data_IF_326038108779
#
_entry.id   IF_326038108779
#
_cell.length_a   1.000
_cell.length_b   1.000
_cell.length_c   1.000
_cell.angle_alpha   90.00
_cell.angle_beta   90.00
_cell.angle_gamma   90.00
#
_symmetry.space_group_name_H-M   'P 1'
#
loop_
_entity.id
_entity.type
_entity.pdbx_description
1 polymer ?
#
# COMPACT_ATOMS: atom_id res chain seq x y z
N UNK A 1 8.01 -20.55 -19.06
CA UNK A 1 8.94 -19.32 -19.50
C UNK A 1 7.47 -18.35 -19.18
N UNK A 2 7.84 -17.73 -17.71
CA UNK A 2 7.04 -16.83 -17.62
C UNK A 2 7.23 -15.68 -17.34
N UNK A 3 7.68 -14.50 -18.76
CA UNK A 3 7.56 -13.20 -18.54
C UNK A 3 6.29 -12.27 -18.11
N UNK A 4 6.46 -11.35 -16.93
CA UNK A 4 5.47 -10.60 -16.96
C UNK A 4 5.70 -9.79 -18.40
N UNK A 5 3.89 -9.45 -18.89
CA UNK A 5 4.61 -9.07 -19.85
C UNK A 5 4.25 -7.77 -19.66
N UNK A 6 5.41 -7.18 -20.46
CA UNK A 6 5.15 -5.44 -20.40
C UNK A 6 4.03 -4.69 -20.62
N UNK A 7 4.21 -3.39 -20.57
CA UNK A 7 3.01 -2.52 -20.45
C UNK A 7 2.59 -2.68 -22.37
N UNK A 8 3.66 -2.31 -23.04
CA UNK A 8 3.48 -2.99 -24.47
C UNK A 8 2.87 -4.05 -24.92
N UNK A 9 3.14 -5.24 -24.69
CA UNK A 9 2.29 -6.41 -24.74
C UNK A 9 1.10 -6.47 -23.85
N UNK A 10 0.96 -5.56 -23.14
CA UNK A 10 -0.72 -6.06 -22.37
C UNK A 10 -1.43 -5.12 -23.05
N UNK A 11 -1.26 -3.71 -23.98
CA UNK A 11 -1.16 -3.05 -24.74
C UNK A 11 -1.98 -3.84 -26.12
N UNK A 12 -1.13 -4.54 -26.70
CA UNK A 12 -1.09 -5.35 -27.84
C UNK A 12 -2.32 -6.52 -27.76
N UNK A 13 -2.08 -7.04 -26.82
CA UNK A 13 -3.70 -8.15 -26.46
C UNK A 13 -4.70 -7.45 -26.09
N UNK A 14 -5.13 -6.28 -26.31
CA UNK A 14 -6.49 -5.85 -26.02
C UNK A 14 -6.94 -5.74 -24.53
N UNK A 15 -5.98 -5.85 -23.58
CA UNK A 15 -6.12 -6.41 -22.43
C UNK A 15 -6.15 -5.26 -21.40
N UNK A 16 -5.72 -4.05 -21.92
CA UNK A 16 -5.55 -2.67 -21.32
C UNK A 16 -6.64 -2.22 -21.54
N UNK A 17 -7.66 -1.75 -20.80
CA UNK A 17 -8.60 -0.67 -20.75
C UNK A 17 -8.30 0.26 -21.32
N UNK A 18 -8.32 1.31 -21.75
CA UNK A 18 -7.90 2.56 -22.48
C UNK A 18 -7.37 3.21 -21.58
N UNK A 19 -6.07 3.33 -21.58
CA UNK A 19 -5.10 4.46 -20.88
C UNK A 19 -6.13 6.13 -21.05
N UNK A 20 -5.92 6.61 -19.65
CA UNK A 20 -6.41 8.05 -19.76
C UNK A 20 -5.92 8.78 -21.09
N UNK A 21 -7.01 9.52 -21.40
CA UNK A 21 -6.46 10.13 -22.85
C UNK A 21 -5.43 10.71 -22.53
N UNK A 22 -5.39 11.46 -21.40
CA UNK A 22 -4.32 12.80 -20.69
C UNK A 22 -3.67 12.23 -19.84
N UNK A 23 -2.93 11.72 -20.11
CA UNK A 23 -1.51 10.74 -19.01
C UNK A 23 -0.96 12.06 -18.17
N UNK A 24 -1.79 12.14 -16.95
CA UNK A 24 -0.49 13.01 -16.22
C UNK A 24 0.92 12.73 -16.09
N UNK A 25 1.97 13.14 -16.01
CA UNK A 25 3.15 13.24 -15.89
C UNK A 25 3.82 14.09 -14.23
N UNK A 26 4.18 13.21 -13.39
CA UNK A 26 4.71 14.17 -12.60
C UNK A 26 5.90 15.24 -12.81
N UNK A 27 5.89 16.18 -11.90
CA UNK A 27 6.90 16.98 -11.87
C UNK A 27 8.27 16.27 -11.64
N UNK A 28 9.71 17.12 -11.85
CA UNK A 28 10.85 16.39 -10.99
C UNK A 28 10.85 16.54 -9.57
N UNK A 29 10.28 17.18 -9.09
CA UNK A 29 10.13 17.44 -7.68
C UNK A 29 9.08 15.98 -7.06
N UNK A 30 8.31 15.98 -7.65
CA UNK A 30 7.21 14.48 -7.72
C UNK A 30 7.66 13.51 -7.83
N UNK A 31 8.41 13.49 -8.78
CA UNK A 31 9.40 12.04 -9.24
C UNK A 31 10.19 11.69 -8.25
N UNK A 32 11.17 13.04 -7.77
CA UNK A 32 12.32 12.65 -6.19
C UNK A 32 11.30 12.25 -5.36
N UNK A 33 9.89 12.88 -4.99
CA UNK A 33 9.48 12.35 -3.84
C UNK A 33 8.67 10.64 -4.08
N UNK A 34 8.43 10.30 -4.71
CA UNK A 34 7.76 9.25 -5.19
C UNK A 34 9.20 8.29 -5.04
N UNK A 35 10.13 8.72 -5.50
CA UNK A 35 11.44 8.07 -5.42
C UNK A 35 12.21 7.87 -3.96
N UNK A 36 11.80 8.88 -3.00
CA UNK A 36 12.03 8.78 -1.38
C UNK A 36 11.60 7.71 -1.04
N UNK A 37 10.16 8.06 -1.14
CA UNK A 37 8.50 7.30 -0.16
C UNK A 37 9.18 5.52 -0.87
N UNK A 38 9.55 5.73 -1.94
CA UNK A 38 10.07 3.81 -2.37
C UNK A 38 11.28 3.64 -1.40
N UNK A 39 12.31 4.17 -1.13
CA UNK A 39 13.45 3.71 -0.66
C UNK A 39 12.82 4.07 0.85
N UNK A 40 11.89 5.24 1.31
CA UNK A 40 11.25 4.62 2.91
C UNK A 40 11.20 3.72 3.33
N UNK A 41 10.46 2.89 2.54
CA UNK A 41 9.60 1.62 2.50
C UNK A 41 10.45 0.53 2.16
N UNK A 42 11.44 0.83 1.27
CA UNK A 42 12.68 -0.22 1.17
C UNK A 42 13.47 -0.80 2.79
N UNK A 43 14.06 0.58 3.01
CA UNK A 43 14.75 0.45 4.48
C UNK A 43 14.06 0.73 5.65
N UNK A 44 12.75 0.73 5.24
CA UNK A 44 12.06 0.53 6.79
C UNK A 44 11.47 -1.24 6.74
N UNK A 45 11.29 -1.60 5.62
CA UNK A 45 11.22 -3.28 6.00
C UNK A 45 12.44 -4.03 6.13
N UNK A 46 13.61 -3.51 5.63
CA UNK A 46 14.92 -4.09 5.58
C UNK A 46 15.52 -4.49 6.95
N UNK A 47 15.02 -3.18 7.76
CA UNK A 47 15.87 -3.01 9.16
C UNK A 47 14.69 -3.64 9.90
N UNK A 48 13.75 -4.07 9.74
CA UNK A 48 12.23 -4.23 10.61
C UNK A 48 12.75 -5.76 10.56
N UNK A 49 13.03 -6.41 9.23
CA UNK A 49 13.40 -7.76 8.82
C UNK A 49 14.93 -8.20 9.91
N UNK A 50 15.84 -7.07 10.19
CA UNK A 50 17.03 -7.44 10.28
C UNK A 50 16.57 -7.76 12.09
N UNK A 51 16.18 -6.31 12.38
CA UNK A 51 15.25 -6.25 14.01
C UNK A 51 14.45 -8.20 14.50
N UNK A 52 14.10 -8.42 13.54
CA UNK A 52 13.47 -9.53 13.96
C UNK A 52 13.93 -10.93 14.02
N UNK A 53 15.59 -10.65 13.00
CA UNK A 53 16.00 -11.85 12.75
C UNK A 53 17.34 -11.46 14.22
N UNK A 54 16.96 -10.42 14.76
CA UNK A 54 17.92 -10.53 16.10
C UNK A 54 17.57 -10.39 17.31
N UNK A 55 15.87 -10.96 17.45
CA UNK A 55 14.68 -11.48 18.47
C UNK A 55 14.84 -9.81 19.01
N UNK A 56 15.10 -9.20 18.34
CA UNK A 56 14.78 -7.58 18.72
C UNK A 56 12.98 -7.22 18.86
N UNK A 57 12.46 -7.68 17.82
CA UNK A 57 10.86 -7.98 17.53
C UNK A 57 10.26 -9.45 17.73
N UNK A 58 9.81 -9.37 18.32
CA UNK A 58 8.55 -10.75 18.11
C UNK A 58 7.92 -10.39 17.97
N UNK A 59 7.23 -10.32 16.70
CA UNK A 59 5.72 -10.39 15.77
C UNK A 59 5.95 -10.61 14.63
N UNK A 60 4.67 -10.79 14.21
CA UNK A 60 4.23 -11.70 12.69
C UNK A 60 4.73 -10.54 11.85
N UNK A 61 5.54 -10.36 10.78
CA UNK A 61 5.71 -9.57 10.09
C UNK A 61 5.28 -9.85 8.44
N UNK A 62 4.76 -9.24 7.82
CA UNK A 62 4.70 -9.10 6.28
C UNK A 62 5.01 -8.39 4.97
N UNK A 63 6.19 -8.78 4.58
CA UNK A 63 7.09 -7.57 3.64
C UNK A 63 6.46 -7.41 2.87
N UNK A 64 6.52 -5.81 2.49
CA UNK A 64 6.02 -5.65 1.04
C UNK A 64 6.96 -5.78 0.12
N UNK A 65 8.52 -6.00 0.14
CA UNK A 65 9.16 -5.85 -1.04
C UNK A 65 8.78 -6.17 -2.55
N UNK A 66 9.12 -5.49 -3.52
CA UNK A 66 8.76 -5.42 -4.24
C UNK A 66 7.43 -4.83 -4.88
N UNK A 67 6.84 -4.07 -4.05
CA UNK A 67 5.19 -3.19 -3.89
C UNK A 67 5.35 -1.83 -3.65
N UNK A 68 6.81 -1.44 -3.44
CA UNK A 68 7.12 -0.27 -3.14
C UNK A 68 6.50 1.15 -4.16
N UNK A 69 6.13 0.44 -5.67
CA UNK A 69 5.73 1.87 -6.26
C UNK A 69 4.39 1.76 -6.30
N UNK A 70 3.46 0.80 -5.88
CA UNK A 70 2.05 1.28 -5.69
C UNK A 70 1.47 2.77 -4.89
N UNK A 71 1.96 2.57 -3.46
CA UNK A 71 1.68 3.42 -2.66
C UNK A 71 2.54 4.97 -3.20
N UNK A 72 3.99 4.64 -3.41
CA UNK A 72 4.35 5.88 -3.17
C UNK A 72 4.39 6.83 -4.56
N UNK A 73 3.59 5.89 -5.50
CA UNK A 73 2.88 6.87 -6.96
C UNK A 73 1.89 7.58 -6.61
N UNK A 74 0.79 6.93 -5.67
CA UNK A 74 -0.26 7.26 -5.05
C UNK A 74 -0.44 8.09 -4.12
N UNK A 75 0.26 8.37 -2.94
CA UNK A 75 0.21 9.10 -1.63
C UNK A 75 0.76 10.33 -2.10
N UNK A 76 2.01 10.45 -3.32
CA UNK A 76 2.48 11.89 -3.60
C UNK A 76 0.80 12.55 -3.92
N UNK A 77 -0.37 12.21 -4.46
CA UNK A 77 -1.53 12.87 -5.08
C UNK A 77 -1.94 12.93 -3.66
N UNK A 78 -2.39 12.46 -2.61
CA UNK A 78 -3.32 12.40 -1.28
C UNK A 78 -2.94 13.73 -0.58
N UNK A 79 -4.06 14.74 0.14
CA UNK A 79 -3.83 15.38 1.32
C UNK A 79 -3.74 14.62 2.42
N UNK A 80 -2.89 15.29 3.32
CA UNK A 80 -2.85 14.94 4.94
C UNK A 80 -4.59 14.09 5.17
N UNK A 81 -5.55 14.77 5.03
CA UNK A 81 -6.92 14.78 4.84
C UNK A 81 -7.75 13.43 4.61
N UNK A 82 -6.78 13.43 3.24
CA UNK A 82 -7.49 11.87 2.62
C UNK A 82 -7.37 10.84 2.91
N UNK A 83 -7.74 9.62 3.09
CA UNK A 83 -8.00 8.80 3.88
C UNK A 83 -7.41 7.61 2.98
N UNK A 84 -6.45 6.71 3.74
CA UNK A 84 -6.17 5.49 3.81
C UNK A 84 -6.92 4.22 4.62
N UNK A 85 -7.47 2.91 3.66
CA UNK A 85 -7.19 1.84 4.66
C UNK A 85 -6.74 0.91 4.11
N UNK A 86 -5.94 0.19 5.05
CA UNK A 86 -4.96 -1.25 4.07
C UNK A 86 -5.17 -2.20 4.94
N UNK A 87 -4.09 -3.46 4.65
CA UNK A 87 -4.31 -4.67 5.50
C UNK A 87 -2.99 -4.93 6.25
N UNK A 88 -3.45 -5.90 6.82
CA UNK A 88 -2.03 -6.38 7.46
C UNK A 88 -0.56 -6.30 6.85
N UNK A 89 -0.25 -6.10 5.64
CA UNK A 89 0.55 -5.70 4.83
C UNK A 89 1.00 -4.75 4.66
N UNK A 90 0.01 -4.00 4.73
CA UNK A 90 0.20 -2.20 4.61
C UNK A 90 1.10 -1.27 5.55
N UNK A 91 2.03 -2.31 6.19
CA UNK A 91 2.98 -0.56 6.79
C UNK A 91 3.62 0.08 5.81
N UNK A 92 3.97 -0.28 4.41
CA UNK A 92 4.81 0.15 2.88
C UNK A 92 3.50 1.40 2.39
N UNK A 93 2.16 1.10 2.68
CA UNK A 93 1.25 2.24 2.16
C UNK A 93 1.31 3.30 3.64
N UNK A 94 1.20 2.77 4.29
CA UNK A 94 1.40 3.60 5.86
C UNK A 94 2.46 4.80 5.93
N UNK A 95 3.96 4.44 5.65
CA UNK A 95 5.25 5.03 5.42
C UNK A 95 5.07 5.68 3.96
N UNK A 96 4.63 5.22 2.88
CA UNK A 96 3.99 5.96 1.69
C UNK A 96 3.51 7.32 1.79
N UNK A 97 2.26 7.41 3.55
CA UNK A 97 1.51 8.09 3.58
C UNK A 97 2.26 8.91 4.03
N UNK A 98 3.42 9.00 4.58
CA UNK A 98 4.19 9.97 5.17
C UNK A 98 3.89 9.72 7.16
N UNK A 99 3.45 8.42 7.23
CA UNK A 99 3.51 8.19 8.55
C UNK A 99 4.40 8.36 9.74
N UNK A 100 4.80 9.09 10.14
CA UNK A 100 5.51 9.13 11.38
C UNK A 100 6.12 7.87 12.01
N UNK A 101 7.90 7.81 11.34
CA UNK A 101 8.45 6.43 12.22
C UNK A 101 8.44 6.23 13.34
N UNK A 102 9.04 6.89 14.62
CA UNK A 102 8.90 6.85 15.57
C UNK A 102 8.07 6.17 16.05
N UNK A 103 6.50 6.66 16.44
CA UNK A 103 5.82 5.85 16.98
C UNK A 103 4.82 4.95 15.88
N UNK A 104 5.17 4.64 14.84
CA UNK A 104 5.15 3.26 13.44
C UNK A 104 5.89 1.84 14.47
N UNK A 105 7.29 2.54 14.92
CA UNK A 105 8.33 1.72 15.49
C UNK A 105 7.97 1.18 16.54
N UNK A 106 7.75 2.16 17.46
CA UNK A 106 7.46 2.15 18.92
C UNK A 106 5.90 1.47 18.98
N UNK A 107 4.58 1.40 18.19
CA UNK A 107 3.84 0.30 18.18
C UNK A 107 4.18 -0.93 17.34
N UNK A 108 5.06 -1.11 16.37
CA UNK A 108 5.91 -2.60 16.01
C UNK A 108 6.47 -3.57 16.99
N UNK A 109 7.13 -2.88 18.01
CA UNK A 109 8.00 -3.07 19.13
C UNK A 109 7.05 -3.50 20.12
N UNK A 110 5.32 -2.86 20.36
CA UNK A 110 4.94 -3.14 21.38
C UNK A 110 5.07 -2.41 22.86
N UNK A 111 5.12 -0.69 22.03
CA UNK A 111 5.55 0.24 23.35
C UNK A 111 4.48 0.99 23.12
N UNK A 112 4.17 1.48 24.47
CA UNK A 112 3.27 2.60 24.98
C UNK A 112 3.20 3.92 23.94
N UNK A 113 4.19 4.24 23.44
CA UNK A 113 4.56 5.57 22.66
C UNK A 113 4.00 5.30 20.93
N UNK A 114 3.26 3.82 20.65
CA UNK A 114 2.79 3.76 19.62
C UNK A 114 1.75 4.13 19.45
N UNK A 115 1.33 3.95 18.13
CA UNK A 115 -0.02 5.13 18.06
C UNK A 115 -1.26 4.00 17.80
N UNK A 116 -1.30 2.38 18.91
CA UNK A 116 -2.30 2.14 19.52
C UNK A 116 -1.90 2.02 20.92
N UNK A 117 -0.66 2.34 21.20
CA UNK A 117 -0.27 2.33 22.75
C UNK A 117 0.79 0.77 22.67
N UNK A 118 1.12 0.36 21.74
CA UNK A 118 1.85 -1.36 21.81
C UNK A 118 0.35 -2.28 21.64
N UNK A 119 -0.69 -2.12 21.64
CA UNK A 119 -1.68 -3.01 21.87
C UNK A 119 -1.92 -3.36 19.83
N UNK A 120 -1.50 -2.98 19.48
CA UNK A 120 -1.87 -2.75 17.56
C UNK A 120 -1.32 -4.52 17.02
N UNK A 121 0.25 -3.64 17.35
CA UNK A 121 1.24 -4.29 16.77
C UNK A 121 1.17 -3.99 15.36
N UNK A 122 1.91 -4.76 14.47
CA UNK A 122 2.52 -4.67 13.24
C UNK A 122 1.18 -5.04 11.86
N UNK A 123 0.17 -5.28 12.32
CA UNK A 123 -0.73 -5.86 11.61
C UNK A 123 -2.69 -4.23 12.00
N UNK A 124 -2.47 -3.42 13.36
CA UNK A 124 -3.41 -3.19 13.48
C UNK A 124 -2.76 -1.76 14.37
N UNK A 125 -2.53 -0.59 13.25
CA UNK A 125 -2.26 0.63 13.15
C UNK A 125 -2.89 1.26 12.78
N UNK A 126 -3.03 2.60 13.46
CA UNK A 126 -3.76 3.65 12.51
C UNK A 126 -3.03 5.05 13.39
N UNK A 127 -3.30 5.89 12.48
CA UNK A 127 -2.41 7.60 12.42
C UNK A 127 -3.92 8.44 12.22
N UNK A 128 -4.43 8.97 12.48
CA UNK A 128 -5.69 9.69 11.84
C UNK A 128 -5.09 11.05 11.32
N UNK A 129 -4.32 11.45 11.49
CA UNK A 129 -3.27 12.70 12.08
C UNK A 129 -3.08 12.55 10.23
N UNK A 130 -2.56 11.72 9.47
CA UNK A 130 -1.77 11.79 8.20
C UNK A 130 -3.11 10.79 7.71
N UNK A 131 -4.19 10.84 7.88
CA UNK A 131 -5.37 9.81 7.27
C UNK A 131 -5.05 8.22 7.06
N UNK A 132 -3.96 7.97 8.19
CA UNK A 132 -4.18 5.95 8.06
C UNK A 132 -5.32 5.86 9.00
N UNK A 133 -6.58 5.29 8.69
CA UNK A 133 -7.48 5.05 9.12
C UNK A 133 -7.55 3.70 9.90
N UNK A 134 -7.18 2.77 9.14
CA UNK A 134 -6.99 1.74 9.80
C UNK A 134 -6.08 0.70 8.66
N UNK A 135 -5.68 -0.40 9.77
CA UNK A 135 -5.20 -1.20 8.97
C UNK A 135 -5.92 -2.76 9.59
N UNK A 136 -6.10 -3.98 9.10
CA UNK A 136 -6.72 -4.87 9.01
C UNK A 136 -6.29 -6.12 8.86
N UNK A 137 -6.36 -7.00 9.69
CA UNK A 137 -5.67 -8.84 9.45
C UNK A 137 -7.13 -9.15 8.84
N UNK A 138 -8.11 -8.79 8.66
CA UNK A 138 -9.70 -9.54 7.86
C UNK A 138 -9.40 -9.12 6.82
N UNK A 139 -9.05 -9.99 5.65
CA UNK A 139 -9.39 -10.06 4.32
C UNK A 139 -10.72 -9.11 3.66
N UNK A 140 -10.32 -8.09 3.16
CA UNK A 140 -11.16 -7.24 2.66
C UNK A 140 -11.89 -6.44 3.03
N UNK A 141 -11.95 -6.10 4.72
CA UNK A 141 -12.55 -5.70 4.90
C UNK A 141 -12.38 -3.93 5.36
N UNK A 142 -11.25 -3.56 4.69
CA UNK A 142 -10.57 -2.34 4.32
C UNK A 142 -11.35 -1.43 3.69
N UNK A 143 -12.07 -2.38 2.58
CA UNK A 143 -12.55 -1.54 1.22
C UNK A 143 -14.50 -1.03 1.69
N UNK A 144 -15.05 -2.16 2.25
CA UNK A 144 -16.49 -1.52 3.26
C UNK A 144 -16.20 -0.61 3.99
N UNK A 145 -14.79 -0.53 4.91
CA UNK A 145 -14.33 0.61 5.50
C UNK A 145 -14.29 2.02 5.27
N UNK A 146 -13.67 1.80 4.33
CA UNK A 146 -13.68 3.03 3.34
C UNK A 146 -14.60 3.47 2.72
N UNK A 147 -15.11 2.71 2.12
CA UNK A 147 -16.95 3.03 1.57
C UNK A 147 -17.42 3.94 2.63
N UNK A 148 -17.51 3.90 4.26
CA UNK A 148 -17.75 4.47 5.34
C UNK A 148 -17.28 5.95 5.51
N UNK A 149 -15.83 6.20 4.97
CA UNK A 149 -15.39 7.36 5.07
C UNK A 149 -15.49 8.28 3.79
N UNK A 150 -15.79 7.24 2.61
CA UNK A 150 -16.30 8.18 1.47
C UNK A 150 -17.52 8.71 1.71
N UNK A 151 -18.50 7.87 2.47
CA UNK A 151 -19.71 8.58 2.55
C UNK A 151 -19.97 9.74 3.72
N UNK A 152 -18.82 9.56 4.58
CA UNK A 152 -18.60 10.58 5.79
C UNK A 152 -18.21 11.90 5.04
N UNK A 153 -17.03 11.85 3.89
CA UNK A 153 -16.78 12.91 3.19
C UNK A 153 -18.19 13.47 2.07
N UNK A 154 -18.63 12.37 1.57
CA UNK A 154 -20.13 13.20 0.99
C UNK A 154 -20.77 13.54 1.86
N UNK A 155 -21.02 13.44 2.99
CA UNK A 155 -22.32 13.86 3.80
C UNK A 155 -21.71 15.74 4.19
N UNK A 156 -20.18 15.44 4.87
CA UNK A 156 -19.56 16.62 4.85
C UNK A 156 -19.01 17.84 3.83
N UNK A 157 -19.50 17.58 2.48
CA UNK A 157 -19.19 18.17 1.50
C UNK A 157 -17.78 18.25 1.06
N UNK A 158 -17.14 17.60 1.50
CA UNK A 158 -15.39 18.13 1.48
C UNK A 158 -15.69 16.87 0.15
N UNK A 159 -14.12 17.74 -0.29
CA UNK A 159 -13.53 17.09 -1.51
C UNK A 159 -12.57 15.55 -1.38
N UNK A 160 -12.60 15.61 -0.07
CA UNK A 160 -11.81 14.04 0.68
C UNK A 160 -12.12 13.08 -0.26
N UNK A 161 -10.61 12.18 -0.50
CA UNK A 161 -10.81 10.82 -1.22
C UNK A 161 -10.43 10.20 0.05
N UNK A 162 -10.88 8.35 -0.05
CA UNK A 162 -10.35 7.39 0.58
C UNK A 162 -9.88 6.11 -0.31
N UNK A 163 -8.74 6.01 -0.22
CA UNK A 163 -7.72 5.24 -0.75
C UNK A 163 -8.36 3.60 0.17
N UNK A 164 -8.32 2.62 -0.89
CA UNK A 164 -8.62 1.12 0.42
C UNK A 164 -7.90 0.19 -0.53
N UNK A 165 -7.01 -0.45 -0.19
CA UNK A 165 -5.56 -1.16 -0.06
C UNK A 165 -6.08 -2.38 0.01
N UNK A 166 -5.90 -3.40 -0.84
CA UNK A 166 -6.37 -4.92 -0.76
C UNK A 166 -5.51 -5.77 -1.63
N UNK A 167 -5.29 -6.83 -1.67
CA UNK A 167 -4.55 -8.14 -2.31
C UNK A 167 -5.30 -8.62 -3.11
N UNK A 168 -5.09 -9.65 -4.19
CA UNK A 168 -5.73 -10.04 -4.97
C UNK A 168 -6.26 -11.22 -4.43
N UNK A 169 -6.25 -12.18 -3.56
CA UNK A 169 -6.95 -12.54 -2.71
C UNK A 169 -8.05 -12.21 -2.32
N UNK A 170 -8.60 -10.76 -1.73
CA UNK A 170 -9.77 -10.49 -1.18
C UNK A 170 -10.43 -9.56 -2.23
N UNK A 171 -10.06 -9.96 -3.82
CA UNK A 171 -11.19 -10.03 -4.77
C UNK A 171 -12.18 -10.69 -4.70
N UNK A 172 -11.78 -12.53 -4.10
CA UNK A 172 -12.75 -13.15 -4.13
C UNK A 172 -13.75 -13.63 -2.57
N UNK A 173 -14.16 -12.50 -1.96
CA UNK A 173 -14.98 -12.51 -0.96
C UNK A 173 -16.00 -11.54 -1.36
N UNK A 174 -16.78 -11.93 -0.34
CA UNK A 174 -18.33 -11.06 -0.82
C UNK A 174 -17.78 -9.66 -0.58
N UNK A 175 -17.44 -9.33 0.64
CA UNK A 175 -17.06 -7.75 0.93
C UNK A 175 -16.57 -7.20 -0.11
N UNK A 176 -16.32 -7.44 -1.00
CA UNK A 176 -15.11 -7.03 -2.20
C UNK A 176 -16.13 -6.58 -3.08
N UNK A 177 -17.19 -7.64 -3.72
CA UNK A 177 -18.47 -7.42 -4.39
C UNK A 177 -19.60 -6.67 -3.80
N UNK A 178 -19.55 -6.82 -2.11
CA UNK A 178 -20.47 -5.24 -1.90
C UNK A 178 -20.14 -3.97 -1.84
N UNK A 179 -18.59 -4.29 -1.70
CA UNK A 179 -18.18 -2.68 -1.38
C UNK A 179 -18.33 -1.79 -2.86
N UNK A 180 -17.60 -2.51 -3.75
CA UNK A 180 -17.43 -2.11 -5.35
C UNK A 180 -19.11 -1.67 -5.50
N UNK A 181 -19.87 -2.45 -5.87
CA UNK A 181 -21.54 -2.13 -6.06
C UNK A 181 -21.95 -1.07 -5.08
N UNK A 182 -21.79 -0.78 -3.85
CA UNK A 182 -22.71 0.50 -3.01
C UNK A 182 -21.81 1.56 -3.37
N UNK A 183 -20.25 1.47 -3.37
CA UNK A 183 -19.48 2.55 -3.63
C UNK A 183 -19.97 3.34 -5.22
N UNK A 184 -20.24 2.36 -5.99
CA UNK A 184 -20.68 2.99 -7.56
C UNK A 184 -22.41 3.38 -7.59
N UNK A 185 -23.19 2.72 -6.58
CA UNK A 185 -24.86 3.22 -6.25
C UNK A 185 -24.74 4.58 -5.98
N UNK A 186 -24.06 5.06 -4.34
CA UNK A 186 -23.87 6.10 -3.89
C UNK A 186 -22.59 7.12 -4.94
N UNK A 187 -22.01 6.92 -5.64
CA UNK A 187 -20.75 7.69 -6.16
C UNK A 187 -19.63 8.27 -5.32
N UNK A 188 -19.64 7.31 -4.20
CA UNK A 188 -18.37 7.41 -3.77
C UNK A 188 -17.19 7.87 -3.78
N UNK A 189 -16.27 8.45 -3.07
CA UNK A 189 -15.00 8.88 -3.57
C UNK A 189 -14.14 8.74 -3.08
N UNK A 190 -13.63 6.86 -3.86
CA UNK A 190 -13.25 6.03 -3.18
C UNK A 190 -12.49 5.26 -4.39
N UNK A 191 -10.84 5.40 -4.26
CA UNK A 191 -9.87 4.21 -5.17
C UNK A 191 -9.97 2.99 -4.37
N UNK A 192 -10.24 2.12 -5.06
CA UNK A 192 -10.17 0.63 -4.59
C UNK A 192 -8.44 0.14 -5.57
N UNK A 193 -7.49 0.03 -5.26
CA UNK A 193 -5.96 -0.39 -5.23
C UNK A 193 -6.09 -2.09 -4.73
N UNK A 194 -5.76 -2.96 -6.14
CA UNK A 194 -5.81 -3.91 -5.87
C UNK A 194 -3.91 -4.11 -5.93
N UNK A 195 -3.27 -4.50 -5.17
CA UNK A 195 -1.70 -4.96 -4.84
C UNK A 195 -1.92 -6.39 -5.32
N UNK A 196 -1.72 -6.60 -6.79
CA UNK A 196 -1.78 -7.75 -7.24
C UNK A 196 -0.41 -8.46 -7.24
N UNK A 197 -0.04 -8.98 -6.58
CA UNK A 197 1.13 -9.56 -6.16
C UNK A 197 1.25 -11.25 -6.90
N UNK A 198 0.13 -11.64 -6.91
CA UNK A 198 0.28 -13.03 -8.12
C UNK A 198 -0.06 -14.15 -7.01
N UNK A 199 -0.37 -13.29 -5.86
CA UNK A 199 -0.23 -14.61 -4.65
C UNK A 199 -1.29 -14.25 -3.73
N UNK A 200 -2.50 -15.01 -3.24
CA UNK A 200 -3.39 -14.89 -2.12
C UNK A 200 -2.37 -15.96 -0.99
N UNK A 201 -1.68 -15.73 0.05
CA UNK A 201 -0.96 -16.42 0.54
C UNK A 201 -0.20 -17.47 -0.33
N UNK A 202 -0.43 -18.99 -0.18
CA UNK A 202 0.49 -19.89 -0.80
C UNK A 202 -0.42 -20.34 -2.08
N UNK A 203 -1.53 -19.63 -2.29
CA UNK A 203 -2.33 -19.78 -3.65
C UNK A 203 -2.05 -19.33 -4.79
N UNK A 204 -1.42 -19.66 -6.13
CA UNK A 204 -1.78 -18.66 -6.93
C UNK A 204 -2.71 -18.12 -7.75
N UNK A 205 -2.67 -17.17 -8.51
CA UNK A 205 -3.76 -16.12 -8.69
C UNK A 205 -4.67 -16.95 -9.77
N UNK A 206 -4.01 -17.39 -10.57
CA UNK A 206 -4.76 -18.39 -11.45
C UNK A 206 -5.07 -19.96 -11.44
N UNK A 207 -5.13 -19.96 -9.88
CA UNK A 207 -6.05 -21.38 -8.96
C UNK A 207 -6.85 -21.00 -8.68
N UNK A 208 -7.00 -19.62 -8.24
CA UNK A 208 -8.42 -18.83 -7.06
C UNK A 208 -9.15 -17.84 -7.53
N UNK A 209 -8.40 -17.56 -9.02
CA UNK A 209 -9.20 -15.94 -9.67
C UNK A 209 -9.20 -16.91 -11.31
N UNK A 210 -11.15 -16.91 -11.35
CA UNK A 210 -10.97 -17.59 -13.02
C UNK A 210 -10.87 -16.24 -14.53
N UNK A 211 -11.06 -14.91 -14.18
CA UNK A 211 -10.60 -13.91 -15.06
C UNK A 211 -9.32 -13.67 -14.97
N UNK A 212 -8.95 -12.95 -15.95
CA UNK A 212 -7.09 -13.20 -16.26
C UNK A 212 -7.07 -11.73 -15.49
N UNK A 213 -8.00 -10.48 -15.20
CA UNK A 213 -7.76 -9.32 -14.28
C UNK A 213 -8.78 -9.01 -13.89
N UNK A 214 -8.80 -8.42 -12.51
CA UNK A 214 -9.40 -8.16 -11.90
C UNK A 214 -10.42 -6.97 -11.84
N UNK A 215 -9.47 -6.19 -12.86
CA UNK A 215 -9.95 -4.90 -13.19
C UNK A 215 -11.60 -5.11 -14.32
N UNK A 216 -11.58 -6.36 -14.76
CA UNK A 216 -12.72 -6.70 -15.77
C UNK A 216 -13.76 -6.32 -14.94
N UNK A 217 -13.90 -6.94 -13.66
CA UNK A 217 -14.94 -6.95 -12.43
C UNK A 217 -15.78 -5.43 -12.37
N UNK A 218 -15.23 -3.92 -12.69
CA UNK A 218 -15.55 -3.34 -12.39
C UNK A 218 -16.42 -3.05 -13.61
N UNK A 219 -16.64 -3.18 -14.70
CA UNK A 219 -17.89 -3.52 -15.89
C UNK A 219 -19.01 -3.92 -14.74
N UNK A 220 -19.37 -4.82 -14.15
CA UNK A 220 -20.07 -5.01 -13.53
C UNK A 220 -20.88 -4.65 -12.00
N UNK A 221 -20.08 -3.21 -12.25
CA UNK A 221 -20.76 -2.49 -11.18
C UNK A 221 -20.61 -1.18 -11.76
N UNK A 222 -20.28 -1.19 -12.89
CA UNK A 222 -20.64 0.47 -13.32
C UNK A 222 -19.75 1.44 -13.24
N UNK A 223 -18.11 1.03 -12.60
CA UNK A 223 -17.32 1.95 -12.39
C UNK A 223 -16.42 1.70 -13.38
N UNK A 224 -15.28 2.33 -13.64
CA UNK A 224 -13.82 2.49 -14.50
C UNK A 224 -13.07 1.40 -13.73
N UNK A 225 -11.88 0.42 -14.35
CA UNK A 225 -11.65 -0.41 -13.96
C UNK A 225 -10.21 -0.21 -14.57
N UNK A 226 -8.79 -0.44 -14.22
CA UNK A 226 -8.07 -0.24 -15.12
C UNK A 226 -6.94 -1.37 -14.62
N UNK A 227 -6.23 -2.38 -15.03
CA UNK A 227 -4.67 -2.80 -15.29
C UNK A 227 -3.80 -1.78 -15.20
N UNK A 228 -2.70 -2.26 -14.39
CA UNK A 228 -1.84 -0.88 -14.19
C UNK A 228 -0.38 -1.49 -14.25
N UNK A 229 0.63 -0.92 -14.50
CA UNK A 229 1.73 -2.02 -14.43
C UNK A 229 2.30 -1.62 -12.97
N UNK A 230 2.09 -2.23 -11.86
CA UNK A 230 2.46 -1.91 -10.73
C UNK A 230 3.88 -1.19 -9.94
N UNK A 231 4.93 -2.15 -11.51
CA UNK A 231 6.01 -1.94 -10.95
C UNK A 231 6.46 -0.44 -11.87
N UNK A 232 6.20 -0.11 -12.97
CA UNK A 232 6.59 1.40 -12.95
C UNK A 232 5.55 2.66 -12.14
N UNK A 233 6.14 3.56 -11.31
CA UNK A 233 5.74 4.45 -10.53
C UNK A 233 5.16 5.50 -11.30
N UNK A 234 5.07 5.10 -12.84
CA UNK A 234 4.82 7.01 -13.38
C UNK A 234 3.46 5.95 -14.08
N UNK A 235 3.50 4.79 -14.31
CA UNK A 235 1.90 4.48 -14.92
C UNK A 235 1.13 4.33 -13.52
N UNK A 236 2.02 3.95 -12.71
CA UNK A 236 0.44 3.89 -11.37
C UNK A 236 0.03 5.79 -11.10
N UNK A 237 1.15 6.60 -10.89
CA UNK A 237 0.57 7.99 -11.06
C UNK A 237 -0.36 8.54 -11.96
N UNK A 238 0.26 8.22 -13.08
CA UNK A 238 -0.98 8.69 -14.05
C UNK A 238 -2.58 8.14 -14.19
N UNK A 239 -2.60 6.59 -13.42
CA UNK A 239 -4.08 6.06 -13.11
C UNK A 239 -4.76 6.51 -12.00
N UNK A 240 -3.45 6.43 -10.90
CA UNK A 240 -4.67 7.31 -9.87
C UNK A 240 -4.87 8.83 -9.57
N UNK A 241 -3.91 9.30 -10.86
CA UNK A 241 -4.45 10.64 -10.31
C UNK A 241 -5.74 10.71 -11.23
N UNK A 242 -5.84 10.05 -12.23
CA UNK A 242 -7.35 10.08 -13.35
C UNK A 242 -8.36 9.67 -12.02
N UNK A 243 -7.87 8.82 -11.76
CA UNK A 243 -9.15 8.30 -10.31
C UNK A 243 -8.91 9.22 -9.11
N UNK A 244 -8.61 9.64 -8.67
CA UNK A 244 -8.70 10.50 -7.58
C UNK A 244 -9.21 11.84 -8.05
N UNK A 245 -8.50 12.62 -9.24
CA UNK A 245 -9.45 13.24 -10.15
C UNK A 245 -10.73 13.27 -10.31
N UNK A 246 -11.06 12.14 -10.34
CA UNK A 246 -12.79 11.83 -10.65
C UNK A 246 -13.51 11.61 -9.06
N UNK A 247 -12.89 11.13 -8.64
CA UNK A 247 -13.66 10.99 -7.31
C UNK A 247 -14.09 11.95 -6.67
N UNK A 248 -12.64 13.18 -6.98
CA UNK A 248 -12.82 14.29 -5.90
C UNK A 248 -13.92 15.16 -6.88
N UNK A 249 -14.45 14.75 -8.29
CA UNK A 249 -15.18 15.79 -9.16
C UNK A 249 -16.61 15.13 -8.98
N UNK A 250 -16.94 14.17 -7.97
CA UNK A 250 -18.04 13.33 -7.26
C UNK A 250 -18.37 12.35 -8.39
N UNK A 251 -17.64 11.85 -9.56
CA UNK A 251 -18.10 11.00 -10.53
C UNK A 251 -17.93 9.48 -9.95
N UNK A 252 -17.70 9.59 -8.72
CA UNK A 252 -18.06 7.80 -8.34
C UNK A 252 -16.22 7.25 -8.08
N UNK A 253 -16.35 5.71 -7.88
CA UNK A 253 -15.25 5.14 -7.61
C UNK A 253 -14.52 4.67 -8.90
N UNK A 254 -13.36 4.40 -8.66
CA UNK A 254 -12.50 3.52 -9.71
C UNK A 254 -11.94 2.28 -8.80
N UNK A 255 -11.52 0.95 -9.64
CA UNK A 255 -10.87 0.46 -9.32
C UNK A 255 -9.48 0.20 -10.35
N UNK A 256 -8.41 -0.05 -9.51
CA UNK A 256 -7.15 0.22 -9.72
C UNK A 256 -6.42 -1.29 -9.19
N UNK A 257 -6.41 -2.21 -10.42
CA UNK A 257 -5.33 -3.63 -10.32
C UNK A 257 -3.95 -3.41 -10.49
N UNK A 258 -3.23 -3.46 -9.78
CA UNK A 258 -1.66 -2.74 -10.11
C UNK A 258 -0.90 -3.70 -9.79
N UNK A 259 -0.81 -4.52 -10.86
CA UNK A 259 0.28 -5.87 -10.91
C UNK A 259 1.88 -5.74 -10.31
N UNK A 260 2.16 -6.75 -9.42
CA UNK A 260 3.43 -6.27 -8.51
C UNK A 260 3.59 -7.92 -8.41
N UNK A 261 4.82 -8.04 -7.49
CA UNK A 261 5.21 -9.58 -7.66
C UNK A 261 5.73 -9.23 -6.08
N UNK A 262 5.72 -9.70 -5.07
CA UNK A 262 6.57 -9.88 -3.51
C UNK A 262 7.34 -10.83 -3.75
N UNK A 263 8.56 -10.11 -3.01
CA UNK A 263 10.20 -11.02 -3.29
C UNK A 263 10.17 -11.51 -1.97
N UNK A 264 9.59 -11.96 -1.22
CA UNK A 264 9.24 -12.33 -0.25
C UNK A 264 8.37 -13.39 0.13
N UNK A 265 8.40 -14.42 1.04
CA UNK A 265 7.02 -15.43 1.40
C UNK A 265 5.99 -14.76 2.05
N UNK A 266 4.95 -14.93 2.39
CA UNK A 266 3.83 -14.59 2.76
C UNK A 266 3.56 -13.96 4.13
N UNK A 267 4.86 -14.54 5.13
CA UNK A 267 4.92 -14.40 6.46
C UNK A 267 6.49 -14.50 6.59
N UNK A 268 6.75 -13.30 7.55
CA UNK A 268 8.47 -13.51 7.62
C UNK A 268 8.31 -14.90 7.97
N UNK A 269 9.88 -15.68 7.60
CA UNK A 269 9.97 -17.24 8.24
C UNK A 269 9.24 -17.77 6.96
N UNK A 270 8.38 -17.90 6.37
CA UNK A 270 8.35 -18.41 5.24
C UNK A 270 8.96 -19.28 4.37
N UNK A 271 9.01 -20.52 3.71
CA UNK A 271 10.25 -20.96 3.21
C UNK A 271 10.32 -21.01 1.94
N UNK A 272 8.64 -20.20 1.29
CA UNK A 272 8.04 -19.65 -0.24
C UNK A 272 8.65 -20.61 -1.21
N UNK A 273 7.99 -22.27 -0.85
CA UNK A 273 8.40 -23.18 -1.76
C UNK A 273 7.47 -23.29 -2.70
N UNK A 274 6.36 -22.47 -2.59
CA UNK A 274 5.59 -22.38 -3.34
C UNK A 274 5.74 -21.16 -4.41
N UNK A 275 6.55 -20.28 -4.83
CA UNK A 275 7.59 -19.60 -5.81
C UNK A 275 8.62 -20.20 -6.37
N UNK A 276 8.83 -20.51 -7.56
CA UNK A 276 9.75 -20.78 -8.24
C UNK A 276 10.70 -20.42 -8.02
N UNK A 277 12.20 -21.06 -8.48
CA UNK A 277 13.48 -19.57 -8.03
C UNK A 277 14.07 -18.83 -9.30
N UNK A 278 13.26 -19.30 -10.55
CA UNK A 278 12.89 -18.95 -11.80
C UNK A 278 11.98 -17.22 -12.05
N UNK A 279 10.87 -17.49 -11.17
CA UNK A 279 9.96 -16.25 -11.06
C UNK A 279 10.43 -15.50 -10.17
N UNK A 280 10.68 -15.97 -8.68
CA UNK A 280 11.42 -14.64 -8.15
C UNK A 280 12.88 -13.85 -8.52
N UNK A 281 13.90 -14.96 -8.93
CA UNK A 281 15.10 -13.92 -10.43
C UNK A 281 14.46 -13.06 -10.99
N UNK A 282 13.43 -13.30 -11.69
CA UNK A 282 13.26 -12.75 -12.86
C UNK A 282 12.33 -11.24 -11.82
N UNK A 283 11.82 -11.51 -10.95
CA UNK A 283 11.13 -10.59 -10.28
C UNK A 283 11.84 -9.42 -9.74
N UNK A 284 13.35 -9.88 -8.70
CA UNK A 284 14.67 -9.11 -8.39
C UNK A 284 14.95 -8.32 -9.75
N UNK A 285 15.38 -9.16 -10.42
CA UNK A 285 16.18 -8.42 -11.69
C UNK A 285 15.10 -7.34 -12.45
N UNK A 286 13.88 -7.70 -12.13
CA UNK A 286 12.98 -6.20 -13.02
C UNK A 286 12.74 -5.26 -11.31
N UNK A 287 13.22 -5.17 -10.16
CA UNK A 287 13.05 -4.53 -9.09
C UNK A 287 12.43 -3.31 -9.23
N UNK A 288 11.75 -2.26 -9.22
CA UNK A 288 11.44 -1.44 -9.48
C UNK A 288 12.22 -0.04 -9.18
N UNK A 289 12.80 -0.47 -7.55
CA UNK A 289 13.52 0.59 -7.48
C UNK A 289 14.62 1.23 -8.14
N UNK A 290 15.49 0.15 -7.94
CA UNK A 290 16.73 0.77 -9.19
C UNK A 290 16.64 0.89 -10.29
N UNK A 291 15.86 0.64 -10.79
CA UNK A 291 14.99 0.92 -12.18
C UNK A 291 14.68 2.03 -12.28
N UNK A 292 13.89 3.01 -11.53
CA UNK A 292 13.53 3.97 -11.21
C UNK A 292 14.30 5.32 -10.83
N UNK A 293 15.23 4.75 -9.82
CA UNK A 293 16.53 5.21 -9.76
C UNK A 293 17.51 5.66 -10.78
N UNK A 294 17.65 4.52 -11.81
CA UNK A 294 18.52 4.87 -13.39
C UNK A 294 17.97 5.65 -13.45
N UNK A 295 16.41 5.32 -14.13
CA UNK A 295 15.56 6.40 -14.72
C UNK A 295 15.58 7.85 -14.54
N UNK A 296 15.62 8.13 -13.14
CA UNK A 296 16.05 9.57 -12.54
C UNK A 296 17.15 10.81 -13.21
N UNK A 297 18.05 9.77 -13.33
CA UNK A 297 19.39 10.10 -13.51
C UNK A 297 19.71 10.25 -15.19
N UNK A 298 19.17 9.20 -15.39
CA UNK A 298 18.94 9.27 -17.24
C UNK A 298 18.32 10.48 -17.91
N UNK A 299 16.85 10.96 -17.51
CA UNK A 299 16.46 11.77 -17.41
C UNK A 299 16.76 12.76 -17.15
N UNK A 300 17.50 13.07 -16.66
CA UNK A 300 18.03 14.32 -15.34
C UNK A 300 17.74 15.15 -14.64
N UNK A 301 16.90 14.57 -13.84
CA UNK A 301 15.60 14.42 -12.51
C UNK A 301 16.49 14.79 -11.56
N UNK A 302 17.51 13.87 -11.09
CA UNK A 302 18.38 14.42 -10.05
C UNK A 302 19.69 13.49 -10.47
N UNK A 303 20.93 13.79 -9.49
CA UNK A 303 21.93 13.05 -9.81
C UNK A 303 22.16 12.04 -8.95
N UNK A 304 23.34 11.16 -8.97
CA UNK A 304 23.62 10.00 -8.62
C UNK A 304 23.63 10.16 -7.14
N UNK A 305 24.68 11.36 -6.79
CA UNK A 305 24.93 12.05 -5.30
C UNK A 305 24.13 12.53 -4.70
N UNK A 306 22.60 13.23 -4.99
CA UNK A 306 21.23 13.83 -4.70
C UNK A 306 20.88 12.37 -4.41
N UNK A 307 20.73 11.30 -4.95
CA UNK A 307 20.03 9.80 -4.72
C UNK A 307 20.76 9.38 -3.17
N UNK A 308 22.21 9.35 -3.34
CA UNK A 308 22.63 9.10 -2.39
C UNK A 308 22.14 9.67 -0.96
N UNK A 309 22.61 10.78 -0.93
CA UNK A 309 22.60 11.74 0.21
C UNK A 309 20.91 11.25 0.38
N UNK A 310 20.10 11.22 0.01
CA UNK A 310 18.79 10.96 0.20
C UNK A 310 18.13 9.52 1.23
N UNK A 311 19.03 8.38 0.30
CA UNK A 311 19.13 7.34 0.92
C UNK A 311 19.53 7.24 2.45
N UNK A 312 20.76 8.03 2.73
CA UNK A 312 21.37 7.90 3.62
C UNK A 312 20.83 8.69 4.51
N UNK A 313 19.64 10.11 4.43
CA UNK A 313 18.98 10.61 5.31
C UNK A 313 17.57 9.85 5.98
N UNK A 314 17.03 8.99 4.68
CA UNK A 314 16.55 7.98 5.07
C UNK A 314 16.44 6.87 5.96
N UNK A 315 17.97 6.50 5.59
CA UNK A 315 18.23 5.35 6.95
C UNK A 315 18.88 6.04 8.12
N UNK A 316 19.26 7.39 8.11
CA UNK A 316 19.49 7.88 9.48
C UNK A 316 17.87 7.54 10.22
N UNK A 317 16.79 8.24 9.30
CA UNK A 317 15.47 8.34 10.02
C UNK A 317 15.18 7.48 10.33
N UNK A 318 15.17 5.91 9.58
CA UNK A 318 14.64 4.80 10.48
C UNK A 318 15.53 4.28 11.21
N UNK A 319 16.61 4.15 11.52
CA UNK A 319 17.77 3.88 12.51
C UNK A 319 17.63 4.60 14.29
N UNK A 320 17.09 6.03 13.33
CA UNK A 320 16.48 7.08 14.59
C UNK A 320 15.27 6.25 15.73
N UNK A 321 14.19 5.83 14.69
CA UNK A 321 13.02 5.84 14.86
C UNK A 321 13.26 4.17 15.45
N UNK A 322 13.94 3.36 15.26
CA UNK A 322 14.16 2.20 15.97
C UNK A 322 14.93 2.03 17.19
N UNK A 323 15.66 3.25 17.67
CA UNK A 323 16.61 3.51 18.86
C UNK A 323 15.54 4.18 19.54
N UNK A 324 14.45 5.08 19.65
CA UNK A 324 13.71 5.74 19.96
C UNK A 324 12.61 4.30 20.21
N UNK A 325 12.00 3.80 19.46
CA UNK A 325 11.48 1.98 19.80
C UNK A 325 11.75 1.50 21.10
N UNK A 326 13.17 1.26 21.02
CA UNK A 326 13.89 0.68 21.86
C UNK A 326 13.84 0.89 23.09
N UNK A 327 14.39 2.08 23.78
CA UNK A 327 14.24 3.08 24.07
C UNK A 327 12.62 3.38 25.25
N UNK A 328 11.60 3.00 24.56
CA UNK A 328 10.38 3.28 24.95
C UNK A 328 9.77 2.37 26.21
N UNK A 329 9.00 2.17 27.10
CA UNK A 329 8.35 1.63 28.13
C UNK A 329 7.54 1.01 27.54
N UNK A 330 7.41 -0.80 27.77
CA UNK A 330 6.39 -1.37 27.46
C UNK A 330 4.96 -1.07 28.37
N UNK A 331 3.78 -1.04 27.46
CA UNK A 331 2.59 -0.62 28.05
C UNK A 331 2.31 -1.27 29.90
N UNK A 332 1.71 -0.71 30.65
CA UNK A 332 1.22 -0.73 31.92
C UNK A 332 0.51 -2.46 31.66
N UNK A 333 -0.16 -2.96 32.41
CA UNK A 333 -1.18 -3.88 32.85
C UNK A 333 -2.82 -2.82 32.70
N UNK A 334 -2.45 -1.77 33.26
CA UNK A 334 -4.17 -1.37 33.07
C UNK A 334 -4.39 -0.99 32.04
N UNK A 335 -3.54 -0.94 30.78
CA UNK A 335 -3.66 -0.09 29.62
C UNK A 335 -4.55 -1.44 28.71
N UNK A 336 -4.60 -2.59 29.28
CA UNK A 336 -5.30 -3.78 28.78
C UNK A 336 -6.90 -3.36 28.53
N UNK A 337 -7.09 -2.77 29.50
CA UNK A 337 -8.99 -2.22 29.55
C UNK A 337 -9.15 -0.61 29.18
N UNK A 338 -7.89 -0.40 28.77
CA UNK A 338 -8.77 1.28 28.38
C UNK A 338 -8.61 1.04 26.70
N UNK A 339 -9.25 1.91 26.37
CA UNK A 339 -9.68 1.72 24.88
C UNK A 339 -10.46 1.13 24.33
N UNK A 340 -11.10 0.31 25.03
CA UNK A 340 -12.04 -0.97 24.67
C UNK A 340 -13.91 -0.16 24.45
N UNK A 341 -13.96 0.60 25.27
CA UNK A 341 -15.68 1.45 25.58
C UNK A 341 -15.07 3.03 25.31
N UNK A 342 -15.80 3.44 25.18
CA UNK A 342 -16.27 5.18 25.58
C UNK A 342 -15.98 5.58 26.78
N UNK A 343 -16.56 4.69 27.90
CA UNK A 343 -16.45 4.75 28.93
C UNK A 343 -15.72 3.92 29.47
N UNK A 344 -14.94 4.14 30.82
CA UNK A 344 -14.01 3.12 31.43
C UNK A 344 -15.12 2.44 32.26
N UNK A 345 -14.79 1.32 32.16
CA UNK A 345 -15.62 -0.09 33.02
C UNK A 345 -15.11 0.05 34.21
N UNK A 346 -15.94 0.78 35.37
CA UNK A 346 -15.10 -0.02 36.96
C UNK A 346 -14.82 -1.20 37.04
N UNK A 347 -13.33 -1.36 37.70
CA UNK A 347 -12.94 -2.79 38.04
C UNK A 347 -13.63 -3.89 38.64
#
# INVERSE_FOLDING_TARGET
MFSYPSSHELSERGIMSETPTNRAIPDAATQVDIYRRMIRIERNDDLTRQQIRRGRITAPYYSARGQECIPSAISVLLNNDDKICTIYRGIHDMVAKDMPLRPLWAEICGRVDGTCKGKGGPMHLTHPETGVMVTTGIVGSSMPIANGFGWAALLDGTKQVTVAYFGDGASNIGAFHEALNLASVWKLPVIFVCQNNGFSEHTRYENGTSVDFIAKRAAGYGMPGYTVDGNDPLDVYAHAHAAIERARAGEGPTLLECKTFRFMGHVFGDNDAYMTKEEKAAAIEADPLPRFRQKLIDDGVASAEQLDELTAKIEAEVNDAIDYAMACEFPSDDELRRDVFAEEIPA
#
